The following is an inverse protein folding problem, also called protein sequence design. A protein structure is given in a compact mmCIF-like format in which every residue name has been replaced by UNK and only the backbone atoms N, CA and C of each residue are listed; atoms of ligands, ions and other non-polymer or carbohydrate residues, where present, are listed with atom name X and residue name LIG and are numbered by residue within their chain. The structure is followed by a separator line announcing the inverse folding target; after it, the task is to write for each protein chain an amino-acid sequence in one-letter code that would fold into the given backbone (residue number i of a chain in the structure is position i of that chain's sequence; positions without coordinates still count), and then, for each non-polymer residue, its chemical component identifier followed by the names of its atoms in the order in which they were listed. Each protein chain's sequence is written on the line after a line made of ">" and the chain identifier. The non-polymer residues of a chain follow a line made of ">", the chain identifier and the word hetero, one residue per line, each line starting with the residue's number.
data_IF_022855503529
#
_entry.id   IF_022855503529
#
_cell.length_a   1.000
_cell.length_b   1.000
_cell.length_c   1.000
_cell.angle_alpha   90.00
_cell.angle_beta   90.00
_cell.angle_gamma   90.00
#
_symmetry.space_group_name_H-M   'P 1'
#
loop_
_entity.id
_entity.type
_entity.pdbx_description
1 polymer ?
#
# COMPACT_ATOMS: atom_id res chain seq x y z
N UNK A 1 16.75 -1.01 -18.66
CA UNK A 1 15.06 -1.06 -17.76
C UNK A 1 15.45 -0.46 -16.18
N UNK A 2 15.33 0.83 -16.31
CA UNK A 2 15.65 1.67 -14.87
C UNK A 2 14.78 0.80 -13.63
N UNK A 3 14.71 0.92 -12.27
CA UNK A 3 14.07 1.06 -10.75
C UNK A 3 12.75 1.38 -11.26
N UNK A 4 12.67 2.62 -11.75
CA UNK A 4 11.64 3.13 -11.78
C UNK A 4 10.42 2.68 -13.09
N UNK A 5 11.22 2.05 -14.65
CA UNK A 5 10.35 1.74 -15.07
C UNK A 5 9.51 0.42 -14.93
N UNK A 6 10.23 -0.39 -13.98
CA UNK A 6 9.79 -1.87 -12.61
C UNK A 6 8.71 -1.15 -12.07
N UNK A 7 9.11 -0.36 -11.48
CA UNK A 7 8.38 0.24 -10.72
C UNK A 7 7.00 0.67 -10.85
N UNK A 8 6.96 1.78 -12.15
CA UNK A 8 6.01 1.81 -13.09
C UNK A 8 4.96 1.21 -13.23
N UNK A 9 5.87 -0.14 -14.37
CA UNK A 9 4.88 -1.18 -14.79
C UNK A 9 4.32 -1.95 -13.74
N UNK A 10 4.87 -2.60 -12.30
CA UNK A 10 4.03 -3.11 -11.41
C UNK A 10 3.37 -2.41 -10.66
N UNK A 11 3.18 -0.73 -10.91
CA UNK A 11 2.10 0.26 -10.40
C UNK A 11 1.12 0.30 -10.99
N UNK A 12 1.24 0.20 -12.12
CA UNK A 12 0.22 0.80 -13.65
C UNK A 12 -0.76 -0.89 -13.55
N UNK A 13 -0.16 -1.85 -13.38
CA UNK A 13 -0.46 -3.12 -13.37
C UNK A 13 -1.14 -3.53 -11.88
N UNK A 14 -1.17 -3.21 -10.80
CA UNK A 14 -1.59 -3.13 -9.22
C UNK A 14 -2.57 -2.21 -9.64
N UNK A 15 -2.70 -0.84 -10.23
CA UNK A 15 -3.57 -0.52 -10.41
C UNK A 15 -4.89 -0.79 -11.34
N UNK A 16 -4.90 -1.36 -12.73
CA UNK A 16 -5.63 -1.92 -13.41
C UNK A 16 -6.46 -3.22 -12.38
N UNK A 17 -5.59 -4.42 -11.37
CA UNK A 17 -5.95 -5.17 -10.59
C UNK A 17 -6.69 -4.09 -9.30
N UNK A 18 -7.07 -2.93 -8.89
CA UNK A 18 -7.60 -2.40 -8.09
C UNK A 18 -9.04 -1.83 -9.15
N UNK A 19 -8.59 -1.46 -10.43
CA UNK A 19 -9.98 -1.52 -11.07
C UNK A 19 -10.81 -2.49 -11.06
N UNK A 20 -10.02 -3.86 -11.72
CA UNK A 20 -11.19 -4.84 -11.95
C UNK A 20 -11.58 -5.81 -11.02
N UNK A 21 -11.16 -5.25 -9.37
CA UNK A 21 -11.34 -5.77 -8.05
C UNK A 21 -12.11 -4.89 -7.59
N UNK A 22 -12.78 -3.83 -7.93
CA UNK A 22 -13.30 -2.74 -7.56
C UNK A 22 -14.86 -3.35 -7.20
N UNK A 23 -15.41 -3.53 -6.12
CA UNK A 23 -16.45 -3.66 -5.48
C UNK A 23 -17.76 -2.71 -5.17
N UNK A 24 -17.13 -1.07 -5.24
CA UNK A 24 -17.81 0.52 -4.83
C UNK A 24 -17.09 1.28 -6.28
N UNK A 25 -18.22 1.99 -6.02
CA UNK A 25 -17.65 3.31 -6.78
C UNK A 25 -16.49 3.55 -7.00
N UNK A 26 -16.41 4.41 -5.07
CA UNK A 26 -15.45 5.13 -4.73
C UNK A 26 -13.90 4.11 -4.68
N UNK A 27 -13.98 3.00 -4.90
CA UNK A 27 -12.79 2.02 -5.17
C UNK A 27 -12.34 2.51 -6.88
N UNK A 28 -13.07 2.26 -7.52
CA UNK A 28 -13.20 2.43 -8.73
C UNK A 28 -12.53 3.71 -9.56
N UNK A 29 -13.09 5.26 -8.43
CA UNK A 29 -12.66 6.44 -8.84
C UNK A 29 -11.26 6.44 -8.16
N UNK A 30 -10.82 5.77 -6.91
CA UNK A 30 -9.19 6.35 -6.75
C UNK A 30 -8.65 5.23 -7.36
N UNK A 31 -8.77 4.18 -8.00
CA UNK A 31 -7.88 3.18 -8.75
C UNK A 31 -7.79 3.98 -10.12
N UNK A 32 -8.81 4.56 -10.80
CA UNK A 32 -8.66 4.73 -12.12
C UNK A 32 -7.95 6.43 -11.78
N UNK A 33 -8.42 7.14 -11.19
CA UNK A 33 -7.38 8.17 -10.66
C UNK A 33 -5.74 7.63 -10.94
N UNK A 34 -5.47 7.08 -9.92
CA UNK A 34 -4.83 6.32 -9.72
C UNK A 34 -3.60 5.96 -11.08
N UNK A 35 -4.67 5.10 -11.62
CA UNK A 35 -3.82 4.58 -12.77
C UNK A 35 -3.52 5.44 -13.61
N UNK A 36 -4.41 6.60 -14.27
CA UNK A 36 -4.23 7.25 -15.08
C UNK A 36 -3.19 8.38 -14.86
N UNK A 37 -2.71 9.30 -13.39
CA UNK A 37 -1.73 9.57 -12.91
C UNK A 37 -0.41 8.60 -12.88
N UNK A 38 -0.32 7.49 -12.72
CA UNK A 38 0.89 7.28 -12.61
C UNK A 38 1.68 6.48 -14.04
N UNK A 39 0.67 6.61 -14.93
CA UNK A 39 1.34 6.04 -16.10
C UNK A 39 1.79 7.22 -16.73
N UNK A 40 1.97 8.46 -16.34
CA UNK A 40 2.69 9.56 -17.00
C UNK A 40 3.05 10.22 -16.20
N UNK A 41 3.21 10.26 -15.25
CA UNK A 41 3.81 11.20 -13.76
C UNK A 41 4.99 10.86 -14.02
N UNK A 42 6.01 12.30 -13.54
CA UNK A 42 7.70 12.20 -14.02
C UNK A 42 7.91 11.26 -12.47
N UNK A 43 9.10 10.89 -12.47
CA UNK A 43 9.79 9.75 -11.91
C UNK A 43 10.66 11.16 -11.10
N UNK A 44 10.27 10.92 -9.54
CA UNK A 44 11.79 11.46 -8.71
C UNK A 44 12.90 11.24 -8.13
N UNK A 45 14.00 11.45 -8.11
CA UNK A 45 15.05 10.44 -7.55
C UNK A 45 15.31 9.95 -6.65
N UNK A 46 15.18 9.01 -5.59
CA UNK A 46 15.76 8.83 -4.42
C UNK A 46 16.55 7.78 -4.39
N UNK A 47 17.30 7.69 -3.39
CA UNK A 47 18.24 6.73 -2.90
C UNK A 47 17.72 5.16 -2.42
N UNK A 48 17.44 4.48 -2.47
CA UNK A 48 17.46 2.77 -1.83
C UNK A 48 17.29 3.22 -0.85
N UNK A 49 16.51 2.67 0.54
CA UNK A 49 16.80 2.33 1.54
C UNK A 49 15.51 0.83 2.04
N UNK A 50 16.04 0.40 3.01
CA UNK A 50 15.14 -0.71 3.69
C UNK A 50 15.16 -0.26 5.10
N UNK A 51 13.90 -0.77 5.58
CA UNK A 51 13.85 -1.41 7.43
C UNK A 51 13.84 -2.52 7.60
N UNK A 52 14.41 -3.18 8.71
CA UNK A 52 14.49 -4.10 9.64
C UNK A 52 13.23 -5.27 9.33
N UNK A 53 12.22 -4.42 9.36
CA UNK A 53 10.74 -5.15 9.02
C UNK A 53 10.92 -6.20 7.75
N UNK A 54 11.27 -5.64 7.04
CA UNK A 54 11.53 -6.18 5.52
C UNK A 54 12.42 -7.73 5.85
N UNK A 55 12.45 -8.31 6.94
CA UNK A 55 13.32 -9.53 6.79
C UNK A 55 12.82 -10.68 6.60
N UNK A 56 11.53 -10.62 6.66
CA UNK A 56 10.71 -11.87 5.95
C UNK A 56 10.03 -11.81 4.39
N UNK A 57 10.74 -10.67 3.57
CA UNK A 57 10.28 -9.95 2.32
C UNK A 57 10.02 -10.96 1.84
N UNK A 58 10.72 -11.90 1.33
CA UNK A 58 10.20 -13.37 0.61
C UNK A 58 9.62 -13.86 0.77
N UNK A 59 8.82 -13.95 2.17
CA UNK A 59 7.48 -14.83 2.28
C UNK A 59 6.71 -14.19 1.74
N UNK A 60 6.52 -13.29 1.49
CA UNK A 60 5.24 -12.41 0.81
C UNK A 60 5.25 -12.99 -1.37
N UNK A 61 4.70 -13.64 -1.15
CA UNK A 61 4.48 -14.54 -2.18
C UNK A 61 3.39 -15.38 -3.21
N UNK A 62 2.30 -15.23 -2.25
CA UNK A 62 0.92 -16.00 -2.96
C UNK A 62 0.68 -15.04 -3.77
N UNK A 63 0.66 -14.42 -4.50
CA UNK A 63 0.05 -13.60 -5.55
C UNK A 63 0.91 -13.46 -6.62
N UNK A 64 0.65 -13.96 -8.09
CA UNK A 64 1.86 -13.38 -9.01
C UNK A 64 2.54 -11.85 -8.85
N UNK A 65 1.38 -11.15 -8.31
CA UNK A 65 2.16 -9.51 -8.21
C UNK A 65 3.10 -9.41 -7.29
N UNK A 66 2.93 -10.29 -5.81
CA UNK A 66 3.79 -10.32 -4.78
C UNK A 66 4.91 -10.64 -5.20
N UNK A 67 5.27 -11.59 -5.87
CA UNK A 67 6.32 -12.16 -6.50
C UNK A 67 7.54 -11.40 -6.76
N UNK A 68 6.79 -10.44 -8.02
CA UNK A 68 7.05 -9.18 -8.65
C UNK A 68 7.47 -8.19 -8.04
N UNK A 69 7.05 -7.77 -7.24
CA UNK A 69 7.13 -6.79 -5.79
C UNK A 69 8.44 -7.12 -4.90
N UNK A 70 8.31 -8.36 -4.58
CA UNK A 70 9.35 -8.73 -3.97
C UNK A 70 10.62 -8.48 -4.49
N UNK A 71 10.70 -9.36 -5.69
CA UNK A 71 12.40 -8.85 -6.38
C UNK A 71 12.64 -6.98 -6.75
N UNK A 72 11.83 -6.15 -6.37
CA UNK A 72 11.74 -4.74 -6.65
C UNK A 72 11.90 -3.98 -5.76
N UNK A 73 10.91 -4.82 -4.26
CA UNK A 73 11.13 -3.96 -2.98
C UNK A 73 12.52 -3.97 -2.43
N UNK A 74 13.67 -4.48 -2.12
CA UNK A 74 15.16 -4.01 -1.59
C UNK A 74 15.35 -2.54 -2.21
N UNK A 75 15.01 -2.38 -3.58
CA UNK A 75 15.54 -1.50 -4.46
C UNK A 75 14.65 -0.04 -4.45
N UNK A 76 13.56 -0.18 -2.97
CA UNK A 76 13.02 1.24 -3.51
C UNK A 76 13.07 1.99 -2.01
N UNK A 77 12.81 3.22 -2.02
CA UNK A 77 12.78 3.52 -0.46
C UNK A 77 11.94 3.02 0.70
N UNK A 78 12.38 2.87 1.56
CA UNK A 78 11.31 2.49 2.54
C UNK A 78 11.51 3.33 3.63
N UNK A 79 10.53 3.49 4.42
CA UNK A 79 10.73 4.76 5.76
C UNK A 79 9.90 4.11 7.16
N UNK A 80 10.02 4.19 8.35
CA UNK A 80 9.24 4.03 9.64
C UNK A 80 7.94 4.50 8.93
N UNK A 81 6.95 4.01 9.56
CA UNK A 81 5.82 4.73 9.63
C UNK A 81 5.82 5.54 10.82
N UNK A 82 5.08 6.70 10.35
CA UNK A 82 5.04 7.91 11.03
C UNK A 82 3.56 7.86 12.71
N UNK A 83 3.12 7.13 12.28
CA UNK A 83 2.11 6.38 13.44
C UNK A 83 2.87 5.57 14.54
N UNK A 84 3.86 4.90 14.19
CA UNK A 84 4.02 4.32 15.71
C UNK A 84 5.97 4.14 15.37
N UNK A 85 6.49 4.50 17.12
CA UNK A 85 8.38 4.41 17.06
C UNK A 85 8.15 3.13 17.57
N UNK A 86 8.88 2.25 16.35
CA UNK A 86 9.46 0.49 16.14
C UNK A 86 10.87 1.20 15.71
N UNK A 87 11.11 2.18 14.44
CA UNK A 87 12.44 2.22 14.38
C UNK A 87 12.49 1.74 12.96
N UNK A 88 11.34 1.14 12.37
CA UNK A 88 10.55 0.37 11.48
C UNK A 88 11.39 -1.57 11.60
N UNK A 89 10.92 -1.91 12.96
CA UNK A 89 11.25 -3.15 13.13
C UNK A 89 10.19 -4.10 12.56
N UNK A 90 8.71 -3.74 12.59
CA UNK A 90 7.73 -4.37 12.65
C UNK A 90 7.04 -3.92 11.57
N UNK A 91 6.94 -2.91 11.29
CA UNK A 91 6.21 -1.88 9.76
C UNK A 91 6.88 -1.23 9.19
N UNK A 92 6.38 -0.88 7.98
CA UNK A 92 7.60 -0.20 6.93
C UNK A 92 6.12 0.17 5.55
N UNK A 93 6.55 1.61 5.46
CA UNK A 93 6.20 2.09 4.35
C UNK A 93 7.31 2.94 3.31
N UNK A 94 6.67 2.35 1.77
CA UNK A 94 6.60 3.11 0.72
C UNK A 94 6.32 3.85 0.32
N UNK A 95 6.64 5.29 0.51
CA UNK A 95 5.93 6.59 -0.32
C UNK A 95 6.29 6.87 -1.53
N UNK A 96 5.44 6.31 -2.63
CA UNK A 96 5.59 6.40 -3.72
C UNK A 96 4.99 7.73 -3.93
N UNK A 97 4.72 8.79 -3.64
CA UNK A 97 4.46 10.58 -4.03
C UNK A 97 5.55 10.54 -3.82
N UNK A 98 6.49 9.93 -3.00
CA UNK A 98 8.07 10.58 -3.22
C UNK A 98 9.01 10.17 -3.82
N UNK A 99 8.62 9.13 -5.24
CA UNK A 99 9.32 8.47 -6.08
C UNK A 99 8.53 8.95 -7.25
N UNK A 100 7.06 9.33 -7.69
CA UNK A 100 6.71 9.98 -8.78
C UNK A 100 5.93 11.16 -8.00
N UNK A 101 5.84 12.51 -9.03
CA UNK A 101 5.17 13.17 -9.38
C UNK A 101 3.65 13.16 -9.45
N UNK A 102 2.94 13.05 -8.15
CA UNK A 102 1.01 12.36 -7.98
C UNK A 102 0.37 13.50 -7.31
N UNK A 103 0.25 14.43 -7.82
CA UNK A 103 -0.45 15.97 -7.48
C UNK A 103 -2.12 15.39 -7.26
N UNK A 104 -2.49 15.87 -5.82
CA UNK A 104 -3.56 15.41 -5.77
C UNK A 104 -3.92 13.94 -5.16
N UNK A 105 -3.17 12.85 -5.36
CA UNK A 105 -3.02 11.49 -4.76
C UNK A 105 -1.79 11.06 -3.80
N UNK A 106 -2.14 10.60 -2.82
CA UNK A 106 -0.90 10.02 -1.71
C UNK A 106 -1.18 8.52 -1.79
N UNK A 107 -0.10 7.73 -2.11
CA UNK A 107 -0.15 6.44 -2.57
C UNK A 107 1.18 5.71 -2.22
N UNK A 108 1.45 4.56 -1.83
CA UNK A 108 1.74 4.09 -1.09
C UNK A 108 1.74 2.18 -1.13
N UNK A 109 3.15 1.75 -0.37
CA UNK A 109 3.09 0.40 0.08
C UNK A 109 3.31 0.64 1.34
N UNK A 110 1.98 -0.42 1.84
CA UNK A 110 2.50 -0.78 3.25
C UNK A 110 2.51 -1.92 3.49
N UNK A 111 4.00 -2.82 4.23
CA UNK A 111 4.56 -3.56 4.71
C UNK A 111 4.28 -3.75 6.44
N UNK A 112 3.53 -5.26 6.99
CA UNK A 112 3.30 -5.32 8.34
C UNK A 112 4.10 -6.46 8.18
N UNK A 113 4.87 -6.78 9.05
CA UNK A 113 5.54 -7.79 9.19
C UNK A 113 4.73 -9.18 10.08
N UNK A 114 5.05 -10.48 9.77
CA UNK A 114 3.99 -11.62 10.09
C UNK A 114 4.07 -11.27 11.74
N UNK A 115 2.60 -12.03 11.84
CA UNK A 115 2.22 -11.39 13.62
C UNK A 115 2.46 -10.11 13.61
N UNK A 116 2.43 -8.85 12.86
CA UNK A 116 2.52 -7.88 13.31
C UNK A 116 1.42 -7.04 13.29
N UNK A 117 1.47 -5.71 13.86
CA UNK A 117 -0.10 -4.72 13.47
C UNK A 117 0.51 -3.62 12.94
N UNK A 118 -0.19 -3.05 12.86
CA UNK A 118 0.17 -1.62 11.89
C UNK A 118 -1.35 -0.70 12.77
N UNK A 119 -0.99 0.13 13.42
CA UNK A 119 -1.70 0.96 15.08
C UNK A 119 -3.11 1.44 14.21
N UNK A 120 -3.79 1.29 15.16
CA UNK A 120 -5.34 1.81 15.20
C UNK A 120 -5.16 3.37 14.53
N UNK A 121 -5.85 3.98 13.95
CA UNK A 121 -5.84 5.32 13.27
C UNK A 121 -6.92 5.85 12.21
N UNK A 122 -6.99 6.58 11.41
CA UNK A 122 -7.96 7.27 10.69
C UNK A 122 -7.35 8.75 10.01
N UNK A 123 -7.83 9.16 8.96
CA UNK A 123 -6.94 10.31 8.52
C UNK A 123 -8.61 11.17 8.17
N UNK A 124 -8.49 12.37 7.46
CA UNK A 124 -9.37 12.84 6.38
C UNK A 124 -9.39 12.42 5.07
N UNK A 125 -8.79 12.08 4.29
CA UNK A 125 -8.69 11.75 2.97
C UNK A 125 -9.45 10.29 2.35
N UNK A 126 -10.15 10.15 1.73
CA UNK A 126 -10.71 8.75 1.37
C UNK A 126 -9.24 7.91 0.86
N UNK A 127 -9.47 6.31 1.30
CA UNK A 127 -8.47 6.05 0.92
C UNK A 127 -9.36 3.73 0.39
N UNK A 128 -8.03 3.96 -1.13
CA UNK A 128 -8.24 2.71 -1.41
C UNK A 128 -7.48 1.71 -0.98
N UNK A 129 -7.30 0.89 -0.36
CA UNK A 129 -6.40 -0.58 -0.33
C UNK A 129 -6.24 -1.37 -1.17
N UNK A 130 -5.38 -1.96 -1.96
CA UNK A 130 -5.56 -2.74 -2.84
C UNK A 130 -4.67 -4.54 -1.65
N UNK A 131 -4.95 -5.72 -1.21
CA UNK A 131 -3.93 -6.45 -0.44
C UNK A 131 -3.26 -7.24 -1.82
N UNK A 132 -2.75 -7.25 -1.61
CA UNK A 132 -1.14 -7.48 -2.50
C UNK A 132 -0.35 -9.49 -2.10
N UNK A 133 -0.43 -9.50 -0.69
CA UNK A 133 0.46 -10.29 -0.32
C UNK A 133 -0.13 -10.51 1.38
N UNK A 134 -0.18 -11.87 2.07
CA UNK A 134 -0.70 -11.91 3.00
C UNK A 134 -2.21 -12.22 3.32
N UNK A 135 -2.59 -13.27 4.02
CA UNK A 135 -3.96 -13.05 4.69
C UNK A 135 -3.38 -12.53 6.10
N UNK A 136 -4.64 -11.72 6.29
CA UNK A 136 -4.50 -10.51 7.87
C UNK A 136 -5.72 -10.69 7.92
N UNK A 137 -6.10 -9.91 9.21
CA UNK A 137 -7.51 -9.31 9.49
C UNK A 137 -7.43 -7.77 9.75
N UNK A 138 -8.33 -6.95 8.85
CA UNK A 138 -8.39 -5.87 8.81
C UNK A 138 -10.39 -5.31 8.96
N UNK A 139 -9.25 -4.10 10.31
CA UNK A 139 -10.76 -3.07 10.44
C UNK A 139 -11.07 -2.28 9.55
N UNK A 140 -12.01 -1.86 8.70
CA UNK A 140 -11.87 -0.76 7.52
C UNK A 140 -13.75 -0.22 7.19
N UNK A 141 -13.57 0.63 6.25
CA UNK A 141 -15.02 0.90 6.11
C UNK A 141 -16.13 1.14 6.67
N UNK A 142 -16.03 0.97 8.18
CA UNK A 142 -16.54 1.60 9.06
C UNK A 142 -16.79 0.41 10.06
N UNK A 143 -15.78 -0.52 9.82
CA UNK A 143 -16.53 -2.08 10.72
C UNK A 143 -15.61 -1.43 11.94
N UNK A 144 -16.99 -2.37 13.23
CA UNK A 144 -16.23 -2.74 14.85
C UNK A 144 -15.37 -3.67 14.74
N UNK A 145 -15.19 -4.41 14.05
CA UNK A 145 -14.46 -5.98 14.27
C UNK A 145 -13.19 -5.76 13.33
N UNK A 146 -12.15 -6.70 13.53
CA UNK A 146 -11.17 -7.24 12.56
C UNK A 146 -11.99 -8.80 11.63
N UNK A 147 -11.29 -8.52 10.51
CA UNK A 147 -12.54 -9.09 9.80
C UNK A 147 -11.26 -10.14 8.32
N UNK A 148 -11.30 -11.24 8.37
CA UNK A 148 -10.20 -11.81 7.45
C UNK A 148 -10.52 -11.43 6.13
N UNK A 149 -9.35 -10.95 5.35
CA UNK A 149 -9.15 -10.69 3.76
C UNK A 149 -7.91 -11.12 3.40
N UNK A 150 -8.34 -11.71 2.48
CA UNK A 150 -7.18 -12.34 1.65
C UNK A 150 -6.32 -11.56 0.39
N UNK A 151 -5.10 -11.77 0.03
CA UNK A 151 -4.46 -10.97 -0.78
C UNK A 151 -5.71 -10.95 -2.23
N UNK A 152 -5.58 -9.84 -2.86
CA UNK A 152 -6.02 -9.29 -4.30
C UNK A 152 -7.33 -8.65 -4.24
N UNK A 153 -7.72 -8.38 -2.49
CA UNK A 153 -8.98 -7.45 -2.30
C UNK A 153 -8.45 -6.01 -2.20
N UNK A 154 -9.75 -5.67 -2.73
CA UNK A 154 -9.67 -3.89 -2.34
C UNK A 154 -10.73 -3.54 -1.10
N UNK A 155 -10.00 -2.92 -0.21
CA UNK A 155 -10.65 -2.22 1.03
C UNK A 155 -10.76 -0.70 0.39
N UNK A 156 -11.96 -0.16 1.44
CA UNK A 156 -12.11 1.42 1.29
C UNK A 156 -12.45 1.30 2.39
N UNK A 157 -11.89 3.08 3.36
CA UNK A 157 -12.19 3.50 4.28
C UNK A 157 -12.72 5.13 3.79
N UNK A 158 -13.62 5.19 4.72
CA UNK A 158 -14.46 6.77 4.27
C UNK A 158 -13.05 7.44 4.99
N UNK A 159 -13.60 8.96 4.55
CA UNK A 159 -13.28 9.77 5.40
C UNK A 159 -12.87 9.67 6.95
N UNK A 160 -11.98 9.12 7.42
CA UNK A 160 -12.19 9.69 9.15
C UNK A 160 -12.91 8.16 9.79
N UNK A 161 -12.78 7.05 8.80
CA UNK A 161 -13.44 5.77 9.13
C UNK A 161 -11.55 5.36 10.37
N UNK A 162 -12.01 4.70 11.41
CA UNK A 162 -10.90 4.07 11.85
C UNK A 162 -10.67 2.84 11.50
N UNK A 163 -9.48 2.32 11.28
CA UNK A 163 -9.22 1.03 10.40
C UNK A 163 -7.40 0.75 11.23
N UNK A 164 -7.52 -0.27 11.31
CA UNK A 164 -5.72 -0.97 11.38
C UNK A 164 -6.07 -2.87 10.76
N UNK A 165 -4.70 -2.83 10.76
CA UNK A 165 -4.38 -4.32 10.10
C UNK A 165 -3.74 -5.56 11.30
N UNK A 166 -3.86 -6.80 11.30
CA UNK A 166 -2.58 -7.49 12.05
C UNK A 166 -2.66 -8.78 10.86
N UNK A 167 -1.29 -8.45 10.37
CA UNK A 167 -0.91 -9.76 9.36
C UNK A 167 -0.80 -10.63 9.94
N UNK A 168 -1.08 -11.77 9.18
CA UNK A 168 -0.87 -13.70 9.86
C UNK A 168 0.20 -13.71 10.14
N UNK A 169 0.45 -14.95 9.80
CA UNK A 169 2.08 -16.26 9.62
C UNK A 169 2.57 -15.97 8.71
N UNK A 170 2.27 -14.59 7.79
CA UNK A 170 3.04 -14.17 6.79
C UNK A 170 3.10 -12.62 6.89
N UNK A 171 3.86 -12.04 6.25
CA UNK A 171 3.93 -10.90 6.09
C UNK A 171 2.73 -10.03 4.83
N UNK A 172 2.11 -8.87 5.62
CA UNK A 172 1.23 -8.50 4.31
C UNK A 172 2.14 -7.61 3.90
N UNK A 173 1.63 -6.89 2.24
CA UNK A 173 1.47 -6.20 1.70
C UNK A 173 0.42 -5.39 1.43
N UNK A 174 0.67 -3.95 1.10
CA UNK A 174 -0.87 -3.56 0.71
C UNK A 174 -0.39 -1.95 -0.11
N UNK A 175 -0.70 -1.92 -0.97
CA UNK A 175 -1.07 -1.02 -1.74
C UNK A 175 -2.35 0.54 -1.55
N UNK A 176 -1.40 1.28 -1.05
CA UNK A 176 -2.92 2.54 -0.81
C UNK A 176 -2.99 3.55 -1.76
N UNK A 177 -4.09 4.08 -1.63
CA UNK A 177 -4.17 5.16 -2.73
C UNK A 177 -4.80 6.28 -1.87
N UNK A 178 -4.44 7.55 -1.32
CA UNK A 178 -5.36 8.62 -0.77
C UNK A 178 -5.67 9.64 -1.77
N UNK A 179 -7.30 10.08 -1.92
CA UNK A 179 -7.34 11.37 -2.32
C UNK A 179 -8.55 12.03 -1.73
N UNK A 180 -8.74 13.01 -2.26
CA UNK A 180 -9.74 14.26 -1.67
C UNK A 180 -8.73 15.15 -0.53
N UNK A 181 -9.84 15.97 0.31
CA UNK A 181 -9.21 16.83 1.44
C UNK A 181 -7.84 16.10 2.41
N UNK A 182 -7.32 17.12 3.07
CA UNK A 182 -6.16 16.60 3.87
C UNK A 182 -5.34 15.48 3.31
N UNK A 183 -5.05 15.68 2.05
CA UNK A 183 -3.50 15.17 1.78
C UNK A 183 -2.52 15.88 2.29
N UNK A 184 -1.13 15.40 2.45
CA UNK A 184 -0.01 16.40 2.99
C UNK A 184 -0.08 16.84 1.58
N UNK A 185 0.62 18.50 2.02
CA UNK A 185 0.70 19.30 0.96
C UNK A 185 1.91 19.02 0.65
#
# INVERSE_FOLDING_TARGET
>A
MTVDDQLRRWLVAAADAAIKFSNRSEIAEGAKKFRSAIEVAAPIPFKSQTQPALGNLHRASDTPRAREFVAIAPSLRWVQSHRWDDEGNERALCVLSDAFELPGLEVGIMYVDQNCSYPVHNHPPQELYLTISGSARWRYGGAEKLIEVKPETTLYNHPLDIHTVEAGDTPLVAMYVLWGEGLRP
#
